data_IF_032751470773
#
_entry.id   IF_032751470773
#
_cell.length_a   1.000
_cell.length_b   1.000
_cell.length_c   1.000
_cell.angle_alpha   90.00
_cell.angle_beta   90.00
_cell.angle_gamma   90.00
#
_symmetry.space_group_name_H-M   'P 1'
#
loop_
_entity.id
_entity.type
_entity.pdbx_description
1 polymer ?
#
# COMPACT_ATOMS: atom_id res chain seq x y z
N UNK A 1 13.58 -16.34 -17.30
CA UNK A 1 13.17 -16.54 -15.69
C UNK A 1 11.60 -17.60 -15.72
N UNK A 2 11.40 -18.09 -15.11
CA UNK A 2 9.91 -18.59 -14.56
C UNK A 2 9.90 -17.78 -13.12
N UNK A 3 8.38 -17.27 -12.66
CA UNK A 3 8.28 -16.42 -11.70
C UNK A 3 7.27 -17.29 -11.00
N UNK A 4 7.90 -17.25 -9.27
CA UNK A 4 7.29 -18.18 -8.44
C UNK A 4 6.45 -16.87 -7.98
N UNK A 5 5.59 -17.65 -7.67
CA UNK A 5 4.54 -16.67 -7.10
C UNK A 5 4.20 -16.08 -5.52
N UNK A 6 4.04 -15.15 -5.07
CA UNK A 6 4.59 -15.11 -3.59
C UNK A 6 3.57 -15.49 -3.04
N UNK A 7 3.72 -15.64 -1.46
CA UNK A 7 3.06 -16.50 -0.33
C UNK A 7 2.53 -15.42 0.78
N UNK A 8 1.61 -15.91 0.60
CA UNK A 8 0.80 -15.28 2.09
C UNK A 8 1.41 -15.86 3.51
N UNK A 9 1.69 -14.42 4.23
CA UNK A 9 2.09 -14.79 5.51
C UNK A 9 1.04 -13.56 6.28
N UNK A 10 -0.16 -15.18 6.87
CA UNK A 10 -1.22 -14.11 7.97
C UNK A 10 -0.05 -13.71 9.35
N UNK A 11 -0.43 -12.83 9.64
CA UNK A 11 0.06 -12.32 11.06
C UNK A 11 -0.50 -12.98 12.43
N UNK A 12 0.06 -14.10 13.24
CA UNK A 12 -0.63 -14.51 14.32
C UNK A 12 -0.50 -13.21 15.72
N UNK A 13 -1.25 -13.43 16.00
CA UNK A 13 -1.07 -13.11 17.96
C UNK A 13 0.12 -13.38 18.47
N UNK A 14 0.85 -12.58 19.02
CA UNK A 14 2.14 -13.10 20.23
C UNK A 14 1.72 -13.88 21.11
N UNK A 15 2.57 -14.40 21.78
CA UNK A 15 2.36 -14.78 23.11
C UNK A 15 2.22 -13.95 24.18
N UNK A 16 2.65 -12.50 23.78
CA UNK A 16 2.48 -11.45 25.03
C UNK A 16 1.24 -10.33 24.63
N UNK A 17 0.27 -10.72 23.43
CA UNK A 17 -0.59 -9.83 22.70
C UNK A 17 0.21 -8.76 22.33
N UNK A 18 -0.70 -8.56 20.76
CA UNK A 18 -0.01 -7.61 19.57
C UNK A 18 -1.02 -5.96 19.89
N UNK A 19 -0.05 -4.90 19.67
CA UNK A 19 -0.75 -3.49 19.90
C UNK A 19 -1.76 -3.34 18.71
N UNK A 20 -2.27 -4.63 18.02
CA UNK A 20 -3.03 -4.52 16.26
C UNK A 20 -4.29 -3.77 16.58
N UNK A 21 -5.31 -4.06 17.47
CA UNK A 21 -6.65 -3.52 17.68
C UNK A 21 -6.88 -2.20 17.17
N UNK A 22 -5.89 -1.43 17.77
CA UNK A 22 -6.32 0.13 17.69
C UNK A 22 -5.91 0.36 16.01
N UNK A 23 -5.79 -0.11 15.35
CA UNK A 23 -5.60 0.25 13.54
C UNK A 23 -7.16 0.04 13.45
N UNK A 24 -7.80 -0.39 13.19
CA UNK A 24 -9.25 -0.97 13.25
C UNK A 24 -10.08 0.48 13.23
N UNK A 25 -9.87 0.86 14.76
CA UNK A 25 -10.78 2.10 15.03
C UNK A 25 -10.37 3.08 14.14
N UNK A 26 -9.24 3.11 13.66
CA UNK A 26 -8.64 3.87 12.54
C UNK A 26 -9.45 3.47 11.28
N UNK A 27 -9.81 2.39 10.77
CA UNK A 27 -10.41 2.22 9.51
C UNK A 27 -12.26 2.64 9.58
N UNK A 28 -12.14 2.71 10.80
CA UNK A 28 -13.68 2.95 10.35
C UNK A 28 -14.26 3.93 10.57
N UNK A 29 -12.93 5.29 11.01
CA UNK A 29 -13.42 6.68 11.57
C UNK A 29 -13.83 7.45 9.99
N UNK A 30 -14.69 8.28 10.09
CA UNK A 30 -15.18 9.05 8.64
C UNK A 30 -14.05 10.05 8.71
N UNK A 31 -13.48 9.97 7.56
CA UNK A 31 -13.01 11.28 6.74
C UNK A 31 -13.89 12.14 5.65
N UNK A 32 -13.73 13.19 6.37
CA UNK A 32 -14.22 14.03 5.17
C UNK A 32 -13.15 14.26 4.20
N UNK A 33 -12.90 13.82 2.93
CA UNK A 33 -11.93 13.81 1.47
C UNK A 33 -11.19 12.68 2.05
N UNK A 34 -11.37 11.36 1.40
CA UNK A 34 -10.57 10.37 1.56
C UNK A 34 -9.23 10.68 0.61
N UNK A 35 -9.64 10.98 -0.50
CA UNK A 35 -9.05 11.56 -1.74
C UNK A 35 -7.81 12.14 -1.43
N UNK A 36 -7.89 13.29 -1.04
CA UNK A 36 -7.64 14.41 -0.26
C UNK A 36 -6.26 13.85 0.76
N UNK A 37 -7.07 13.48 1.58
CA UNK A 37 -6.27 12.64 2.52
C UNK A 37 -4.92 11.70 2.02
N UNK A 38 -5.64 10.57 1.43
CA UNK A 38 -4.24 9.91 0.34
C UNK A 38 -3.28 10.74 0.26
N UNK A 39 -3.87 11.61 -0.76
CA UNK A 39 -2.52 12.60 -1.40
C UNK A 39 -1.81 13.51 -0.27
N UNK A 40 -2.53 14.23 0.51
CA UNK A 40 -1.63 15.09 1.21
C UNK A 40 -0.54 14.12 2.82
N UNK A 41 -0.95 12.74 2.54
CA UNK A 41 -0.20 12.02 3.52
C UNK A 41 1.00 11.44 2.79
N UNK A 42 0.11 11.47 1.59
CA UNK A 42 1.37 10.51 0.48
C UNK A 42 2.48 11.80 0.15
N UNK A 43 1.86 12.96 0.02
CA UNK A 43 3.02 13.74 -0.35
C UNK A 43 3.97 14.52 0.70
N UNK A 44 3.27 14.41 2.25
CA UNK A 44 4.06 14.11 3.25
C UNK A 44 5.35 13.52 3.22
N UNK A 45 4.88 12.27 2.89
CA UNK A 45 5.61 11.09 2.86
C UNK A 45 7.35 11.04 2.21
N UNK A 46 6.62 11.52 0.99
CA UNK A 46 7.89 11.95 -0.62
C UNK A 46 8.61 12.65 0.01
N UNK A 47 8.11 14.37 0.53
CA UNK A 47 8.51 15.11 1.04
C UNK A 47 9.80 14.66 2.05
N UNK A 48 9.44 13.53 3.18
CA UNK A 48 10.60 13.05 4.44
C UNK A 48 10.93 12.52 3.48
N UNK A 49 10.77 11.50 2.55
CA UNK A 49 11.91 10.95 2.09
C UNK A 49 12.86 11.72 0.87
N UNK A 50 12.75 13.36 0.75
CA UNK A 50 13.50 13.78 -0.68
C UNK A 50 14.87 13.39 -0.05
N UNK A 51 15.68 13.74 -1.43
CA UNK A 51 17.20 13.70 -1.04
C UNK A 51 17.51 14.73 -1.30
N UNK A 52 18.55 15.67 -0.36
CA UNK A 52 18.87 17.09 -0.23
C UNK A 52 19.20 17.72 -1.41
N UNK A 53 18.96 18.55 -2.06
CA UNK A 53 19.65 18.86 -3.31
C UNK A 53 18.59 19.18 -4.93
N UNK A 54 17.93 18.27 -4.65
CA UNK A 54 16.84 17.80 -5.21
C UNK A 54 15.76 17.24 -5.27
N UNK A 55 14.80 18.18 -5.81
CA UNK A 55 13.15 17.77 -5.56
C UNK A 55 12.65 16.47 -6.25
N UNK A 56 11.67 15.51 -5.17
CA UNK A 56 11.21 14.48 -5.45
C UNK A 56 10.59 14.69 -6.89
N UNK A 57 10.60 14.06 -8.02
CA UNK A 57 9.61 13.78 -8.68
C UNK A 57 8.22 12.89 -8.31
N UNK A 58 7.32 13.34 -8.65
CA UNK A 58 5.80 12.55 -8.43
C UNK A 58 4.90 12.45 -9.36
N UNK A 59 4.84 10.88 -9.87
CA UNK A 59 3.90 10.68 -10.70
C UNK A 59 2.43 10.01 -9.53
N UNK A 60 1.34 10.80 -9.83
CA UNK A 60 0.27 9.63 -9.48
C UNK A 60 -0.66 9.52 -10.86
N UNK A 61 -1.16 7.89 -10.78
CA UNK A 61 -1.59 7.19 -12.05
C UNK A 61 -2.99 6.90 -11.82
N UNK A 62 -3.99 6.96 -12.19
CA UNK A 62 -5.59 5.94 -11.66
C UNK A 62 -5.32 5.34 -13.34
N UNK A 63 -5.52 4.22 -13.22
CA UNK A 63 -6.21 3.11 -14.07
C UNK A 63 -6.23 1.98 -14.02
N UNK A 64 -7.00 1.58 -15.53
CA UNK A 64 -7.62 -0.03 -14.98
C UNK A 64 -6.85 -1.23 -15.12
N UNK A 65 -6.66 -2.38 -14.54
CA UNK A 65 -5.58 -3.26 -14.95
C UNK A 65 -6.20 -3.96 -15.67
N UNK A 66 -5.18 -3.97 -17.09
CA UNK A 66 -5.62 -5.31 -17.95
C UNK A 66 -5.76 -6.86 -17.32
N UNK A 67 -6.16 -7.41 -18.50
CA UNK A 67 -6.56 -9.06 -18.34
C UNK A 67 -5.08 -9.86 -17.58
N UNK A 68 -4.58 -9.62 -18.96
CA UNK A 68 -2.70 -9.72 -18.06
C UNK A 68 -1.97 -9.22 -16.89
N UNK A 69 -2.73 -7.86 -16.47
CA UNK A 69 -1.90 -7.17 -15.17
C UNK A 69 -2.89 -8.34 -14.16
N UNK A 70 -4.41 -8.62 -14.14
CA UNK A 70 -5.26 -9.05 -13.31
C UNK A 70 -4.51 -10.10 -13.03
N UNK A 71 -4.15 -11.32 -13.89
CA UNK A 71 -3.68 -12.31 -14.35
C UNK A 71 -2.46 -12.68 -13.55
N UNK A 72 -1.42 -11.44 -13.66
CA UNK A 72 -0.68 -11.56 -12.54
C UNK A 72 -0.59 -11.24 -11.19
N UNK A 73 -1.48 -10.59 -11.21
CA UNK A 73 -2.11 -10.85 -9.71
C UNK A 73 -2.47 -11.90 -9.25
N UNK A 74 -3.27 -12.38 -9.53
CA UNK A 74 -4.16 -13.55 -9.55
C UNK A 74 -2.88 -14.92 -9.50
N UNK A 75 -1.78 -14.64 -9.80
CA UNK A 75 -1.12 -16.20 -10.25
C UNK A 75 0.15 -15.64 -9.56
N UNK A 76 0.79 -14.79 -9.40
CA UNK A 76 1.56 -14.60 -8.98
C UNK A 76 2.30 -13.85 -7.56
N UNK A 77 1.10 -12.43 -7.53
CA UNK A 77 1.28 -12.01 -6.55
C UNK A 77 -0.14 -11.86 -4.88
N UNK A 78 -1.49 -12.34 -5.40
CA UNK A 78 -2.17 -12.73 -4.34
C UNK A 78 -2.33 -13.77 -4.81
N UNK A 79 -1.86 -14.78 -5.32
CA UNK A 79 -2.17 -16.35 -5.79
C UNK A 79 -2.78 -17.01 -4.32
N UNK A 80 -2.28 -16.33 -3.48
CA UNK A 80 -3.12 -17.61 -2.16
C UNK A 80 -4.22 -15.86 -1.29
N UNK A 81 -5.20 -16.27 -0.86
CA UNK A 81 -6.21 -15.29 -0.84
C UNK A 81 -6.25 -15.77 0.90
N UNK A 82 -6.52 -14.78 2.13
CA UNK A 82 -6.66 -15.05 3.07
C UNK A 82 -7.78 -15.75 3.88
N UNK A 83 -7.68 -16.64 4.98
CA UNK A 83 -9.05 -17.34 5.17
C UNK A 83 -10.11 -16.75 6.11
N UNK A 84 -9.73 -15.37 6.06
CA UNK A 84 -11.08 -14.42 6.82
C UNK A 84 -12.08 -14.29 5.86
N UNK A 85 -13.60 -14.47 5.86
CA UNK A 85 -14.49 -14.35 4.96
C UNK A 85 -14.88 -12.89 4.32
N UNK A 86 -14.52 -12.11 5.11
CA UNK A 86 -14.60 -10.78 4.66
C UNK A 86 -13.37 -10.37 3.69
N UNK A 87 -12.33 -10.82 3.99
CA UNK A 87 -11.35 -10.45 3.18
C UNK A 87 -11.02 -11.26 1.94
N UNK A 88 -11.15 -12.68 2.50
CA UNK A 88 -11.17 -13.44 0.63
C UNK A 88 -12.15 -13.17 -0.11
N UNK A 89 -13.51 -12.38 0.56
CA UNK A 89 -14.47 -12.10 -0.45
C UNK A 89 -14.03 -10.62 -1.05
N UNK A 90 -13.58 -9.70 -0.53
CA UNK A 90 -12.95 -8.29 -1.02
C UNK A 90 -12.07 -8.75 -2.22
N UNK A 91 -11.42 -9.01 -1.71
CA UNK A 91 -10.14 -9.59 -2.46
C UNK A 91 -10.28 -9.89 -3.48
N UNK A 92 -11.02 -11.47 -3.79
CA UNK A 92 -11.61 -11.96 -4.91
C UNK A 92 -12.96 -11.15 -5.58
N UNK A 93 -13.32 -10.41 -4.98
CA UNK A 93 -14.25 -9.45 -6.06
C UNK A 93 -13.37 -8.51 -6.84
N UNK A 94 -12.47 -8.08 -5.87
CA UNK A 94 -11.80 -6.87 -7.01
C UNK A 94 -10.70 -7.93 -7.75
N UNK A 95 -10.38 -9.14 -8.15
CA UNK A 95 -9.50 -10.02 -8.77
C UNK A 95 -10.47 -10.13 -10.17
N UNK A 96 -11.90 -10.58 -9.81
CA UNK A 96 -12.64 -10.94 -10.70
C UNK A 96 -13.66 -9.81 -11.28
N UNK A 97 -13.16 -8.23 -11.21
CA UNK A 97 -14.27 -7.30 -11.23
C UNK A 97 -13.52 -7.22 -12.69
N UNK A 98 -15.08 -6.60 -13.61
CA UNK A 98 -14.70 -6.08 -15.06
C UNK A 98 -13.51 -4.77 -14.90
N UNK A 99 -13.89 -3.91 -14.23
CA UNK A 99 -13.19 -2.92 -14.12
C UNK A 99 -12.50 -3.16 -13.06
N UNK A 100 -11.16 -3.35 -12.89
CA UNK A 100 -10.21 -3.50 -11.88
C UNK A 100 -9.72 -1.78 -11.66
N UNK A 101 -9.94 -1.35 -11.00
CA UNK A 101 -9.26 0.52 -11.16
C UNK A 101 -8.10 0.21 -9.93
N UNK A 102 -7.32 1.14 -10.07
CA UNK A 102 -6.13 0.83 -9.14
C UNK A 102 -5.34 2.78 -9.00
N UNK A 103 -5.34 3.03 -7.94
CA UNK A 103 -4.54 4.37 -7.78
C UNK A 103 -2.89 4.53 -7.57
N UNK A 104 -2.05 4.78 -7.91
CA UNK A 104 -0.53 4.70 -7.97
C UNK A 104 0.11 5.98 -7.61
N UNK A 105 0.45 5.98 -6.48
CA UNK A 105 1.54 6.98 -5.92
C UNK A 105 2.79 6.72 -5.94
N UNK A 106 3.97 7.32 -6.44
CA UNK A 106 5.22 6.99 -7.42
C UNK A 106 6.12 8.31 -6.94
N UNK A 107 6.85 7.97 -6.19
CA UNK A 107 8.01 8.98 -6.27
C UNK A 107 9.42 8.57 -6.71
N UNK A 108 9.71 9.34 -7.32
CA UNK A 108 11.41 9.31 -8.02
C UNK A 108 11.96 10.24 -7.47
N UNK A 109 13.65 9.75 -7.14
CA UNK A 109 14.80 10.81 -6.71
C UNK A 109 14.74 10.37 -4.94
N UNK A 110 13.72 10.18 -4.38
CA UNK A 110 13.94 9.77 -3.00
C UNK A 110 14.94 9.37 -2.74
N UNK A 111 14.93 8.80 -0.84
CA UNK A 111 15.37 7.29 -0.84
C UNK A 111 14.67 6.50 -0.35
N UNK A 112 13.83 6.37 -1.41
CA UNK A 112 12.90 5.32 -1.37
C UNK A 112 12.72 4.58 0.40
N UNK A 113 12.20 3.28 0.34
CA UNK A 113 12.07 2.70 1.61
C UNK A 113 13.28 1.94 1.54
N UNK A 114 14.36 1.90 2.28
CA UNK A 114 15.39 1.59 2.77
C UNK A 114 15.47 0.32 3.63
N UNK A 115 16.36 -0.09 4.61
CA UNK A 115 16.83 -0.58 5.92
C UNK A 115 16.20 -2.16 6.33
N UNK A 116 16.06 -2.68 7.63
CA UNK A 116 15.69 -4.02 7.81
C UNK A 116 14.79 -4.31 7.29
N UNK A 117 13.69 -5.40 6.65
CA UNK A 117 12.85 -5.97 6.45
C UNK A 117 12.17 -6.66 8.12
N UNK A 118 13.06 -7.01 9.01
CA UNK A 118 12.02 -7.60 10.10
C UNK A 118 12.23 -6.48 11.31
N UNK A 119 11.18 -6.57 12.29
CA UNK A 119 11.00 -6.08 12.64
C UNK A 119 11.85 -6.44 14.33
N UNK A 120 11.71 -7.92 14.20
CA UNK A 120 12.32 -8.54 15.65
C UNK A 120 13.82 -8.53 15.73
N UNK A 121 14.08 -7.89 14.31
CA UNK A 121 15.75 -8.08 14.18
C UNK A 121 16.58 -7.60 13.71
N UNK A 122 16.63 -6.23 14.68
CA UNK A 122 17.25 -4.95 13.94
C UNK A 122 18.84 -5.30 13.65
N UNK A 123 19.67 -4.74 13.31
CA UNK A 123 21.17 -4.93 13.12
C UNK A 123 21.45 -3.88 14.31
N UNK A 124 22.54 -3.97 14.92
CA UNK A 124 23.49 -3.10 15.68
C UNK A 124 23.85 -1.87 14.74
N UNK A 125 23.26 -0.76 15.20
CA UNK A 125 23.94 0.30 14.38
C UNK A 125 23.07 0.73 13.13
N UNK A 126 22.19 0.18 13.07
CA UNK A 126 20.82 0.58 11.95
C UNK A 126 20.27 2.11 12.39
N UNK A 127 20.87 2.66 11.39
CA UNK A 127 20.42 4.40 11.31
C UNK A 127 18.64 4.19 10.93
N UNK A 128 18.13 3.80 10.07
CA UNK A 128 17.37 3.74 9.06
C UNK A 128 16.39 2.24 9.15
N UNK A 129 15.03 2.59 9.50
CA UNK A 129 14.22 1.19 9.40
C UNK A 129 12.75 1.96 8.72
N UNK A 130 13.24 2.51 7.56
CA UNK A 130 11.95 3.05 6.38
C UNK A 130 11.58 1.70 6.19
N UNK A 131 11.58 0.65 5.99
CA UNK A 131 10.59 -0.50 5.49
C UNK A 131 9.63 -0.98 6.20
N UNK A 132 10.61 -1.77 7.46
CA UNK A 132 9.91 -1.78 8.89
C UNK A 132 8.79 -0.60 9.41
N UNK A 133 9.26 0.59 9.04
CA UNK A 133 8.07 1.47 9.80
C UNK A 133 7.03 1.61 8.79
N UNK A 134 7.09 1.56 7.59
CA UNK A 134 6.54 1.52 6.56
C UNK A 134 5.25 0.51 6.74
N UNK A 135 5.84 -0.98 5.83
CA UNK A 135 5.62 -2.15 5.78
C UNK A 135 4.68 -3.13 6.97
N UNK A 136 5.56 -2.98 8.00
CA UNK A 136 5.32 -4.05 9.26
C UNK A 136 4.67 -3.12 10.53
N UNK A 137 5.19 -1.87 10.71
CA UNK A 137 4.92 -1.21 12.05
C UNK A 137 3.44 -0.53 11.61
N UNK A 138 2.53 -1.38 11.40
CA UNK A 138 0.93 -0.95 10.34
C UNK A 138 0.08 -0.66 11.97
N UNK A 139 -0.38 0.56 12.00
CA UNK A 139 -0.80 0.71 13.27
C UNK A 139 -0.22 0.69 14.75
N UNK A 140 0.94 0.78 14.20
CA UNK A 140 1.51 1.34 15.88
C UNK A 140 1.79 3.31 15.98
N UNK A 141 1.70 4.30 16.81
CA UNK A 141 1.77 5.04 16.86
C UNK A 141 3.38 5.41 17.07
N UNK A 142 3.80 6.91 15.85
CA UNK A 142 5.28 6.64 16.13
C UNK A 142 5.27 7.43 17.56
N UNK A 143 5.96 7.44 18.53
CA UNK A 143 6.42 8.20 19.48
C UNK A 143 7.20 8.76 19.31
N UNK A 144 6.88 10.54 18.54
CA UNK A 144 7.68 11.59 18.30
C UNK A 144 7.55 12.72 18.82
N UNK A 145 8.40 13.42 19.46
CA UNK A 145 8.28 14.47 21.01
C UNK A 145 8.30 15.61 20.66
N UNK A 146 7.54 16.13 19.56
CA UNK A 146 7.28 17.25 18.61
C UNK A 146 6.18 16.89 17.66
N UNK A 147 4.68 17.52 18.42
CA UNK A 147 3.88 17.88 17.64
C UNK A 147 2.15 16.69 18.10
N UNK A 148 1.38 17.53 18.84
CA UNK A 148 0.15 16.57 18.53
C UNK A 148 -0.11 16.62 17.52
N UNK A 149 -0.41 15.38 16.84
CA UNK A 149 -1.20 14.63 15.78
C UNK A 149 -1.33 13.34 15.18
N UNK A 150 -1.92 12.46 15.57
CA UNK A 150 -1.91 11.16 15.86
C UNK A 150 -1.58 10.35 14.30
N UNK A 151 -0.27 10.49 14.39
CA UNK A 151 0.73 9.99 13.32
C UNK A 151 0.71 8.43 12.64
N UNK A 152 -1.20 7.86 13.14
CA UNK A 152 -1.39 6.40 12.93
C UNK A 152 -2.33 6.24 11.56
N UNK A 153 -2.86 7.48 11.19
CA UNK A 153 -3.65 7.62 10.33
C UNK A 153 -3.63 7.60 8.97
N UNK A 154 -2.13 8.24 8.53
CA UNK A 154 -1.92 8.74 7.20
C UNK A 154 -1.67 7.44 6.31
N UNK A 155 -1.03 6.09 7.18
CA UNK A 155 -1.01 4.62 6.63
C UNK A 155 -2.20 3.85 6.35
N UNK A 156 -3.18 4.42 7.12
CA UNK A 156 -4.42 4.12 7.27
C UNK A 156 -5.20 4.11 6.09
N UNK A 157 -5.65 5.86 5.68
CA UNK A 157 -5.93 5.98 4.38
C UNK A 157 -5.31 5.06 3.20
N UNK A 158 -4.05 4.78 2.67
CA UNK A 158 -3.89 3.97 1.60
C UNK A 158 -4.45 2.69 1.67
N UNK A 159 -4.93 1.98 3.16
CA UNK A 159 -5.82 0.51 2.87
C UNK A 159 -7.31 1.67 2.98
N UNK A 160 -7.85 2.47 3.33
CA UNK A 160 -8.88 2.40 3.98
C UNK A 160 -9.54 3.17 1.79
N UNK A 161 -8.55 3.49 1.11
CA UNK A 161 -8.87 3.99 -0.71
C UNK A 161 -8.91 2.66 -1.15
N UNK A 162 -8.70 1.55 -0.77
CA UNK A 162 -8.51 0.74 -1.37
C UNK A 162 -9.91 -0.14 -0.86
N UNK A 163 -11.03 -0.67 -2.30
CA UNK A 163 -11.70 -1.46 -1.64
C UNK A 163 -12.01 -3.13 -1.13
N UNK A 164 -10.74 -3.25 -1.23
CA UNK A 164 -10.35 -4.65 -0.48
C UNK A 164 -9.28 -4.34 0.33
N UNK A 165 -8.83 -3.44 0.73
CA UNK A 165 -7.93 -3.24 2.02
C UNK A 165 -6.81 -3.55 1.85
N UNK A 166 -6.18 -3.57 0.29
CA UNK A 166 -4.79 -4.02 -0.11
C UNK A 166 -3.84 -3.12 -1.04
N UNK A 167 -2.58 -2.95 -0.38
CA UNK A 167 -1.86 -2.29 -1.83
C UNK A 167 -0.73 -3.07 -1.80
N UNK A 168 0.13 -2.82 -2.91
CA UNK A 168 1.34 -3.23 -3.35
C UNK A 168 2.48 -2.51 -3.37
N UNK A 169 3.76 -2.61 -2.48
CA UNK A 169 4.54 -1.26 -2.74
C UNK A 169 5.77 -1.81 -3.18
N UNK A 170 6.08 -1.41 -4.23
CA UNK A 170 7.54 -1.49 -5.39
C UNK A 170 8.36 -0.14 -4.72
N UNK A 171 9.73 -0.70 -4.44
CA UNK A 171 10.66 0.05 -4.24
C UNK A 171 11.75 0.39 -4.09
N UNK A 172 13.03 0.78 -4.78
CA UNK A 172 14.28 1.11 -4.73
C UNK A 172 14.99 1.47 -4.22
N UNK A 173 15.93 1.70 -2.99
CA UNK A 173 16.70 2.13 -1.82
C UNK A 173 17.87 3.31 -2.96
N UNK A 174 18.08 4.21 -2.51
CA UNK A 174 18.96 5.05 -2.82
C UNK A 174 20.27 4.12 -2.65
N UNK A 175 21.08 4.11 -3.29
CA UNK A 175 22.78 3.29 -3.54
C UNK A 175 22.36 2.15 -3.33
N UNK A 176 21.45 1.28 -3.43
CA UNK A 176 21.04 -0.23 -3.14
C UNK A 176 21.41 -0.70 -4.68
N UNK A 177 21.35 -0.19 -5.22
CA UNK A 177 21.79 -0.97 -6.72
C UNK A 177 20.60 -1.76 -7.25
N UNK A 178 20.46 -2.49 -8.15
CA UNK A 178 19.20 -3.49 -9.02
C UNK A 178 19.12 -4.51 -7.94
N UNK A 179 19.69 -5.19 -7.05
CA UNK A 179 19.42 -6.16 -6.26
C UNK A 179 18.82 -5.54 -5.09
N UNK A 180 18.84 -4.19 -4.75
CA UNK A 180 18.19 -3.76 -3.62
C UNK A 180 16.62 -3.40 -3.80
N UNK A 181 16.53 -3.47 -5.20
CA UNK A 181 14.25 -3.43 -5.48
C UNK A 181 13.95 -4.23 -4.91
N UNK A 182 12.88 -4.38 -4.15
CA UNK A 182 12.11 -4.92 -3.67
C UNK A 182 10.06 -4.49 -3.54
N UNK A 183 9.72 -5.24 -3.68
CA UNK A 183 7.87 -5.81 -4.15
C UNK A 183 7.55 -6.18 -2.60
N UNK A 184 6.18 -6.12 -2.66
CA UNK A 184 5.50 -6.78 -1.45
C UNK A 184 4.07 -6.21 -1.36
N UNK A 185 3.35 -6.96 -1.23
CA UNK A 185 1.93 -6.59 -0.96
C UNK A 185 1.68 -7.08 0.42
N UNK A 186 0.35 -5.88 0.66
CA UNK A 186 -0.08 -6.45 2.13
C UNK A 186 -1.56 -5.79 2.08
N UNK A 187 -2.01 -6.67 3.03
CA UNK A 187 -3.34 -6.69 3.04
C UNK A 187 -3.72 -6.02 4.79
N UNK A 188 -4.96 -5.48 4.93
CA UNK A 188 -5.56 -5.16 6.63
C UNK A 188 -6.99 -5.49 6.12
N UNK A 189 -7.47 -6.77 7.08
CA UNK A 189 -8.71 -7.48 7.47
C UNK A 189 -8.84 -7.18 8.76
N UNK A 190 -9.77 -8.34 8.76
CA UNK A 190 -10.54 -8.66 10.42
C UNK A 190 -9.22 -9.47 10.83
N UNK A 191 -9.08 -9.11 12.58
CA UNK A 191 -8.99 -10.19 13.45
C UNK A 191 -9.61 -11.88 12.82
N UNK A 192 -9.10 -12.69 13.13
CA UNK A 192 -9.85 -14.09 13.03
C UNK A 192 -9.66 -15.30 13.72
N UNK A 193 -9.87 -16.21 14.20
CA UNK A 193 -9.26 -17.12 14.50
C UNK A 193 -9.21 -18.66 13.92
N UNK A 194 -8.22 -19.76 13.95
CA UNK A 194 -8.53 -21.11 13.34
C UNK A 194 -8.29 -22.23 14.74
N UNK A 195 -9.02 -22.93 14.24
CA UNK A 195 -8.67 -24.23 15.34
C UNK A 195 -7.35 -24.95 14.42
N UNK A 196 -6.44 -24.99 15.48
CA UNK A 196 -5.61 -25.27 15.45
C UNK A 196 -5.00 -26.29 16.39
N UNK A 197 -4.38 -27.89 16.41
CA UNK A 197 -4.16 -28.70 17.66
C UNK A 197 -5.31 -28.56 18.59
N UNK A 198 -5.88 -28.67 18.44
CA UNK A 198 -7.10 -28.63 19.95
C UNK A 198 -7.74 -27.11 20.67
N UNK A 199 -6.61 -26.10 19.51
CA UNK A 199 -6.44 -24.94 20.37
C UNK A 199 -6.93 -23.72 19.02
N UNK A 200 -7.61 -22.79 19.88
CA UNK A 200 -7.71 -21.56 18.92
C UNK A 200 -6.85 -20.87 18.63
N UNK A 201 -5.63 -20.82 17.76
CA UNK A 201 -4.78 -19.89 17.12
C UNK A 201 -6.26 -18.03 16.49
N UNK A 202 -5.17 -17.39 17.21
CA UNK A 202 -5.72 -16.03 16.89
C UNK A 202 -5.00 -15.21 15.38
N UNK A 203 -4.87 -14.51 15.17
CA UNK A 203 -4.62 -13.85 13.77
C UNK A 203 -5.14 -12.31 13.64
N UNK A 204 -4.13 -11.69 13.83
CA UNK A 204 -4.54 -9.94 14.01
C UNK A 204 -5.36 -9.04 12.82
N UNK A 205 -5.27 -10.11 11.52
CA UNK A 205 -6.32 -9.82 10.67
C UNK A 205 -4.75 -8.59 9.42
N UNK A 206 -3.78 -8.78 9.86
CA UNK A 206 -2.47 -8.30 8.91
C UNK A 206 -2.29 -9.08 8.04
N UNK A 207 -1.68 -9.03 6.67
CA UNK A 207 -1.28 -10.17 5.79
C UNK A 207 -0.24 -9.61 4.79
N UNK A 208 1.05 -10.19 4.53
CA UNK A 208 2.01 -9.94 3.85
C UNK A 208 1.97 -11.07 2.72
N UNK A 209 1.90 -10.70 1.01
CA UNK A 209 2.18 -11.92 0.45
C UNK A 209 3.89 -10.94 -0.25
N UNK A 210 4.94 -12.35 -0.41
CA UNK A 210 6.35 -11.72 0.09
C UNK A 210 6.89 -13.01 -0.61
N UNK A 211 8.18 -13.76 -0.53
CA UNK A 211 8.84 -14.61 0.00
C UNK A 211 8.69 -15.24 1.16
N UNK A 212 8.34 -16.64 1.40
CA UNK A 212 8.37 -17.02 2.84
C UNK A 212 10.06 -17.11 2.96
N UNK A 213 10.49 -16.80 4.19
CA UNK A 213 11.75 -17.66 5.21
C UNK A 213 11.90 -18.79 5.02
N UNK A 214 12.58 -19.90 4.77
CA UNK A 214 12.32 -21.21 5.68
C UNK A 214 12.42 -21.30 6.91
N UNK A 215 12.91 -20.43 7.55
CA UNK A 215 13.78 -20.54 9.30
C UNK A 215 12.44 -20.06 9.76
N UNK A 216 11.74 -19.44 9.53
CA UNK A 216 10.68 -18.61 10.69
C UNK A 216 8.99 -18.91 9.69
N UNK A 217 8.91 -18.86 8.52
CA UNK A 217 7.58 -18.85 7.51
C UNK A 217 6.96 -17.52 7.47
N UNK A 218 8.09 -16.09 7.87
CA UNK A 218 7.58 -14.83 7.61
C UNK A 218 8.07 -14.60 6.65
N UNK A 219 7.17 -13.99 5.70
CA UNK A 219 7.55 -13.18 3.80
C UNK A 219 7.65 -11.97 4.21
N UNK A 220 9.18 -12.61 3.48
CA UNK A 220 9.79 -10.93 3.24
C UNK A 220 9.57 -10.66 1.91
N UNK A 221 10.28 -9.29 1.51
CA UNK A 221 10.14 -8.85 0.24
C UNK A 221 10.44 -9.42 -0.58
N UNK A 222 9.73 -9.32 -2.01
CA UNK A 222 10.69 -10.06 -3.48
C UNK A 222 11.98 -9.23 -3.33
N UNK A 223 12.94 -9.62 -4.28
CA UNK A 223 14.22 -8.52 -4.48
C UNK A 223 14.40 -8.94 -5.80
N UNK A 224 15.57 -7.94 -5.95
CA UNK A 224 16.17 -7.80 -7.30
C UNK A 224 15.42 -8.08 -8.56
N UNK A 225 16.01 -8.84 -9.61
CA UNK A 225 15.70 -9.01 -10.59
C UNK A 225 13.99 -9.62 -10.68
N UNK A 226 13.44 -10.84 -9.41
CA UNK A 226 11.96 -11.06 -9.04
C UNK A 226 11.48 -9.64 -9.16
N UNK A 227 11.84 -8.80 -8.04
CA UNK A 227 11.25 -7.36 -7.70
C UNK A 227 10.79 -7.05 -8.90
N UNK A 228 11.81 -7.14 -9.57
CA UNK A 228 12.21 -6.70 -11.33
C UNK A 228 10.56 -6.58 -12.00
N UNK A 229 10.82 -8.41 -12.41
CA UNK A 229 9.93 -8.75 -13.62
C UNK A 229 8.65 -8.74 -12.98
N UNK A 230 8.37 -8.83 -11.58
CA UNK A 230 7.16 -8.85 -11.04
C UNK A 230 6.19 -7.24 -11.46
N UNK A 231 7.06 -5.97 -10.95
CA UNK A 231 6.56 -4.99 -10.94
C UNK A 231 6.58 -4.17 -12.44
N UNK A 232 7.75 -4.98 -13.46
CA UNK A 232 6.74 -4.26 -15.35
C UNK A 232 6.01 -5.54 -15.59
N UNK A 233 5.60 -7.25 -15.00
CA UNK A 233 4.36 -7.21 -15.33
C UNK A 233 3.31 -7.27 -14.91
N UNK A 234 3.18 -5.80 -13.77
CA UNK A 234 1.86 -5.07 -13.50
C UNK A 234 1.55 -3.84 -13.89
N UNK A 235 3.00 -3.68 -14.86
CA UNK A 235 3.09 -2.48 -15.51
C UNK A 235 3.41 -0.94 -14.68
N UNK A 236 4.10 -1.44 -13.25
CA UNK A 236 4.80 -0.41 -12.68
C UNK A 236 5.51 0.69 -13.14
N UNK A 237 5.75 1.65 -12.84
CA UNK A 237 7.10 2.40 -13.51
C UNK A 237 8.35 1.58 -13.17
N UNK A 238 9.67 2.15 -14.47
CA UNK A 238 10.28 1.56 -14.27
C UNK A 238 11.30 2.53 -13.13
N UNK A 239 12.18 1.48 -12.61
CA UNK A 239 13.34 1.84 -11.29
C UNK A 239 14.78 1.31 -11.43
N UNK A 240 15.84 2.49 -11.70
CA UNK A 240 17.25 2.31 -11.74
C UNK A 240 17.79 3.34 -11.29
N UNK A 241 19.46 2.73 -11.78
CA UNK A 241 20.17 4.02 -11.40
C UNK A 241 19.49 5.51 -11.44
N UNK A 242 19.81 6.28 -10.48
CA UNK A 242 19.55 7.71 -10.95
C UNK A 242 17.40 7.92 -10.25
N UNK A 243 16.75 6.94 -10.79
CA UNK A 243 15.49 6.61 -9.97
C UNK A 243 15.08 5.75 -9.10
N UNK A 244 15.94 6.06 -7.76
CA UNK A 244 15.59 5.77 -6.82
C UNK A 244 14.04 6.15 -5.94
N UNK A 245 13.53 5.42 -5.16
CA UNK A 245 11.78 5.85 -4.78
C UNK A 245 11.17 4.56 -4.35
N UNK A 246 10.02 4.97 -4.39
CA UNK A 246 8.91 4.08 -3.90
C UNK A 246 7.73 4.37 -4.77
N UNK A 247 7.07 2.91 -5.32
CA UNK A 247 5.42 2.88 -5.84
C UNK A 247 4.74 2.46 -4.82
N UNK A 248 3.53 3.04 -4.21
CA UNK A 248 2.26 2.51 -3.66
C UNK A 248 1.65 2.20 -4.36
N UNK A 249 0.46 0.91 -4.96
CA UNK A 249 -0.35 0.74 -5.82
C UNK A 249 -1.61 0.84 -4.67
N UNK A 250 -2.67 1.33 -4.91
CA UNK A 250 -3.89 0.85 -3.95
C UNK A 250 -4.33 0.65 -4.99
N UNK A 251 -5.05 -1.22 -4.45
CA UNK A 251 -6.43 -2.17 -5.43
C UNK A 251 -7.59 -1.32 -4.92
N UNK A 252 -8.18 -1.80 -6.14
CA UNK A 252 -9.53 -1.51 -6.05
C UNK A 252 -10.38 0.33 -5.88
N UNK A 253 -9.57 1.22 -5.91
CA UNK A 253 -9.64 2.23 -5.40
C UNK A 253 -11.09 2.89 -5.97
N UNK A 254 -11.70 3.35 -5.20
CA UNK A 254 -12.62 3.58 -5.06
C UNK A 254 -12.82 5.54 -5.38
N UNK A 255 -13.76 5.85 -6.11
CA UNK A 255 -13.98 6.91 -6.09
C UNK A 255 -15.25 7.19 -5.82
N UNK A 256 -15.89 8.33 -5.42
CA UNK A 256 -16.96 8.35 -5.11
C UNK A 256 -17.89 8.96 -6.21
N UNK A 257 -19.01 8.48 -7.00
CA UNK A 257 -19.38 8.16 -7.96
C UNK A 257 -19.64 10.07 -8.18
N UNK A 258 -19.93 10.38 -7.21
CA UNK A 258 -20.47 11.94 -7.34
C UNK A 258 -19.74 13.01 -7.30
N UNK A 259 -18.37 12.70 -7.67
CA UNK A 259 -17.22 13.91 -7.49
C UNK A 259 -17.06 13.79 -9.19
N UNK A 260 -17.39 12.41 -9.99
CA UNK A 260 -16.69 12.58 -11.12
C UNK A 260 -17.52 13.27 -12.37
N UNK A 261 -18.62 13.13 -11.76
CA UNK A 261 -19.75 13.72 -12.87
C UNK A 261 -19.96 15.71 -12.99
N UNK A 262 -19.12 16.12 -12.24
CA UNK A 262 -18.98 17.49 -12.08
C UNK A 262 -18.38 18.37 -13.42
N UNK A 263 -17.75 17.80 -14.17
CA UNK A 263 -16.87 18.58 -15.24
C UNK A 263 -17.68 17.90 -16.53
N UNK A 264 -18.47 17.94 -17.03
CA UNK A 264 -18.88 17.40 -18.54
C UNK A 264 -20.19 18.18 -18.70
N UNK A 265 -21.12 19.03 -18.19
CA UNK A 265 -21.63 19.93 -18.01
C UNK A 265 -21.41 21.43 -17.52
N UNK A 266 -20.75 21.70 -18.57
CA UNK A 266 -20.61 23.63 -18.60
C UNK A 266 -21.78 24.23 -19.51
N UNK A 267 -23.20 23.88 -18.44
CA UNK A 267 -24.10 24.57 -18.94
C UNK A 267 -23.55 26.06 -18.95
N UNK A 268 -23.57 26.48 -20.66
CA UNK A 268 -23.02 27.91 -20.80
C UNK A 268 -24.71 28.70 -20.23
N UNK A 269 -24.60 29.50 -19.45
CA UNK A 269 -25.13 30.78 -18.84
C UNK A 269 -24.98 31.88 -19.64
N UNK A 270 -25.61 32.18 -20.65
CA UNK A 270 -25.77 33.74 -20.99
C UNK A 270 -26.13 34.58 -20.13
N UNK A 271 -25.41 35.58 -19.85
CA UNK A 271 -25.90 36.78 -19.32
C UNK A 271 -26.74 37.41 -20.39
N UNK A 272 -27.98 37.51 -20.25
CA UNK A 272 -29.31 38.19 -20.74
C UNK A 272 -29.88 39.49 -19.57
N UNK A 273 -28.69 40.84 -20.29
CA UNK A 273 -29.53 42.02 -19.75
C UNK A 273 -31.04 42.20 -18.73
N UNK A 274 -30.03 42.63 -17.59
CA UNK A 274 -30.81 43.88 -16.96
C UNK A 274 -31.35 45.34 -17.50
N UNK A 275 -32.56 45.30 -18.50
CA UNK A 275 -32.73 46.58 -18.24
C UNK A 275 -33.91 47.02 -17.77
N UNK A 276 -34.32 48.59 -16.72
CA UNK A 276 -35.64 49.11 -16.71
C UNK A 276 -36.25 48.90 -15.15
N UNK A 277 -36.00 49.81 -14.64
CA UNK A 277 -37.04 50.22 -14.14
C UNK A 277 -36.56 51.39 -13.25
N UNK A 278 -36.89 52.75 -13.13
CA UNK A 278 -36.43 53.60 -11.80
C UNK A 278 -35.83 54.72 -13.02
#
# INVERSE_FOLDING_TARGET
MTLSPLELHSEPYGSTGNIGENFRRLLGAPTLDLLQTVIREAVQNIADAARPGVGPEILIRMRTLSDTQRDVLRRFILAEIPEEPGSSTAISTFLEAERAVVLEICDFGTVGLGGPTRSDRIPVGTERTDFIDFLRNIGTARDTEQGGGTYGFGKVALYRASACSTIIVDSLPDGAGPEGRRLMACHVGRSFEKPENGMRRRFTGRHWWGVRDPADGIADPATGDTASALAGQLGLPERGPGRSGTTIMILGFQTDEDDLTATETGSSRRCSGISGRG
#
